data_IF_247966083990
#
_entry.id   IF_247966083990
#
_cell.length_a   1.000
_cell.length_b   1.000
_cell.length_c   1.000
_cell.angle_alpha   90.00
_cell.angle_beta   90.00
_cell.angle_gamma   90.00
#
_symmetry.space_group_name_H-M   'P 1'
#
loop_
_entity.id
_entity.type
_entity.pdbx_description
1 polymer ?
#
# COMPACT_ATOMS: atom_id res chain seq x y z
N UNK A 1 88.63 -6.32 18.83
CA UNK A 1 88.33 -7.76 18.79
C UNK A 1 87.43 -8.02 19.99
N UNK A 2 85.89 -8.31 19.62
CA UNK A 2 85.28 -8.88 20.30
C UNK A 2 84.32 -8.03 21.45
N UNK A 3 83.01 -8.29 21.60
CA UNK A 3 81.86 -7.79 22.07
C UNK A 3 81.82 -8.92 23.62
N UNK A 4 80.94 -8.47 24.74
CA UNK A 4 79.82 -8.98 25.31
C UNK A 4 78.95 -7.85 25.90
N UNK A 5 77.91 -8.09 25.31
CA UNK A 5 76.42 -8.76 26.25
C UNK A 5 75.90 -8.20 26.98
N UNK A 6 74.37 -7.27 27.13
CA UNK A 6 72.84 -7.09 27.23
C UNK A 6 72.78 -7.46 28.76
N UNK A 7 71.75 -6.90 29.20
CA UNK A 7 70.61 -6.55 29.24
C UNK A 7 69.78 -5.80 30.38
N UNK A 8 69.01 -4.70 29.75
CA UNK A 8 68.76 -3.95 30.72
C UNK A 8 67.18 -4.38 31.03
N UNK A 9 66.92 -4.49 32.14
CA UNK A 9 65.67 -4.59 32.95
C UNK A 9 64.83 -3.48 33.18
N UNK A 10 63.65 -3.02 32.94
CA UNK A 10 62.61 -2.37 33.47
C UNK A 10 61.53 -2.95 33.08
N UNK A 11 60.92 -3.29 34.26
CA UNK A 11 59.17 -4.01 33.61
C UNK A 11 58.20 -2.49 34.31
N UNK A 12 57.49 -2.51 32.94
CA UNK A 12 56.14 -1.86 32.70
C UNK A 12 55.08 -2.87 33.23
N UNK A 13 54.29 -1.86 34.00
CA UNK A 13 52.82 -2.17 34.93
C UNK A 13 52.48 -1.24 34.84
N UNK A 14 50.87 -1.06 34.78
CA UNK A 14 50.03 -1.77 34.65
C UNK A 14 48.67 -1.15 33.75
N UNK A 15 47.64 -2.50 33.73
CA UNK A 15 46.59 -2.76 32.66
C UNK A 15 45.59 -2.26 32.21
N UNK A 16 44.51 -2.73 31.78
CA UNK A 16 42.56 -2.11 31.90
C UNK A 16 42.20 -3.39 31.23
N UNK A 17 41.01 -4.00 31.37
CA UNK A 17 40.34 -4.68 31.08
C UNK A 17 39.66 -4.13 29.74
N UNK A 18 39.36 -4.72 28.75
CA UNK A 18 38.56 -3.97 27.74
C UNK A 18 37.36 -5.21 27.47
N UNK A 19 36.53 -4.58 28.34
CA UNK A 19 35.05 -5.25 27.96
C UNK A 19 34.37 -4.88 26.59
N UNK A 20 34.54 -5.34 25.54
CA UNK A 20 33.95 -5.06 24.70
C UNK A 20 32.34 -5.23 24.47
N UNK A 21 31.66 -4.51 24.81
CA UNK A 21 30.26 -3.67 24.78
C UNK A 21 29.39 -4.48 23.71
N UNK A 22 28.33 -5.52 23.34
CA UNK A 22 28.02 -5.55 22.25
C UNK A 22 26.80 -4.51 21.65
N UNK A 23 27.52 -3.39 21.43
CA UNK A 23 26.45 -2.20 20.79
C UNK A 23 25.17 -3.17 20.01
N UNK A 24 24.02 -3.13 20.43
CA UNK A 24 22.67 -3.45 19.91
C UNK A 24 22.79 -1.99 19.02
N UNK A 25 23.19 -2.45 17.57
CA UNK A 25 22.60 -1.52 16.49
C UNK A 25 20.96 -1.61 16.27
N UNK A 26 20.12 -1.03 17.23
CA UNK A 26 18.67 -0.60 16.46
C UNK A 26 18.38 0.13 15.14
N UNK A 27 18.24 -1.07 14.02
CA UNK A 27 18.12 -0.02 12.77
C UNK A 27 16.43 -0.08 12.75
N UNK A 28 15.57 0.97 13.31
CA UNK A 28 14.23 1.66 13.13
C UNK A 28 13.76 0.97 11.48
N UNK A 29 13.48 -0.10 11.11
CA UNK A 29 12.22 -0.20 10.14
C UNK A 29 11.27 0.89 10.27
N UNK A 30 11.52 1.79 8.97
CA UNK A 30 10.10 3.13 8.88
C UNK A 30 8.69 1.74 8.08
N UNK A 31 7.47 1.47 8.49
CA UNK A 31 6.90 0.76 7.97
C UNK A 31 6.38 1.44 7.19
N UNK A 32 6.78 1.12 6.03
CA UNK A 32 6.03 1.76 4.60
C UNK A 32 4.48 0.78 4.42
N UNK A 33 3.26 1.67 4.31
CA UNK A 33 2.07 1.16 3.94
C UNK A 33 2.21 -0.23 3.06
N UNK A 34 1.82 -0.91 3.34
CA UNK A 34 1.86 -1.94 2.62
C UNK A 34 0.64 -1.81 1.78
N UNK A 35 0.32 -1.75 0.82
CA UNK A 35 -0.97 -1.47 -0.03
C UNK A 35 -1.18 -2.79 -0.40
N UNK A 36 -1.26 -3.80 0.35
CA UNK A 36 -1.88 -5.43 0.81
C UNK A 36 -3.20 -5.31 -0.23
N UNK A 37 -2.70 -5.87 -1.49
CA UNK A 37 -3.98 -6.01 -2.22
C UNK A 37 -5.17 -5.65 -2.01
N UNK A 38 -5.82 -4.29 -1.96
CA UNK A 38 -6.58 -3.55 -1.25
C UNK A 38 -7.48 -2.77 -2.23
N UNK A 39 -8.55 -2.86 -2.57
CA UNK A 39 -9.39 -2.32 -3.76
C UNK A 39 -9.60 -0.86 -3.47
N UNK A 40 -8.97 -0.36 -2.43
CA UNK A 40 -8.86 1.28 -1.97
C UNK A 40 -8.16 2.21 -2.64
N UNK A 41 -8.54 3.27 -2.88
CA UNK A 41 -7.82 4.26 -3.87
C UNK A 41 -8.70 4.89 -5.07
N UNK A 42 -8.06 5.88 -5.75
CA UNK A 42 -8.35 6.23 -7.31
C UNK A 42 -8.72 5.24 -8.60
N UNK A 43 -9.65 5.28 -8.88
CA UNK A 43 -9.69 4.41 -9.97
C UNK A 43 -10.05 5.42 -11.31
N UNK A 44 -9.91 5.42 -12.39
CA UNK A 44 -9.59 6.05 -13.75
C UNK A 44 -10.75 5.01 -14.45
N UNK A 45 -11.42 5.17 -15.51
CA UNK A 45 -12.18 4.44 -16.97
C UNK A 45 -11.15 5.07 -17.77
N UNK A 46 -11.15 4.30 -18.57
CA UNK A 46 -10.56 4.06 -20.60
C UNK A 46 -11.34 5.98 -20.83
N UNK A 47 -12.76 5.74 -20.52
CA UNK A 47 -13.22 7.28 -20.62
C UNK A 47 -13.48 8.62 -19.69
N UNK A 48 -11.89 8.21 -19.28
CA UNK A 48 -11.61 9.62 -18.10
C UNK A 48 -12.44 10.04 -16.81
N UNK A 49 -13.69 9.34 -16.48
CA UNK A 49 -14.19 8.93 -15.64
C UNK A 49 -13.37 8.83 -14.11
N UNK A 50 -13.20 8.99 -13.12
CA UNK A 50 -12.94 8.50 -11.32
C UNK A 50 -13.88 8.12 -10.31
N UNK A 51 -13.26 7.49 -9.93
CA UNK A 51 -13.95 7.49 -8.74
C UNK A 51 -13.09 6.79 -7.52
N UNK A 52 -13.37 6.94 -6.20
CA UNK A 52 -12.36 6.86 -4.88
C UNK A 52 -13.11 5.89 -3.96
N UNK A 53 -12.23 4.97 -3.72
CA UNK A 53 -12.82 3.68 -2.64
C UNK A 53 -11.95 3.92 -1.32
N UNK A 54 -12.60 4.24 -0.45
CA UNK A 54 -12.17 4.36 0.80
C UNK A 54 -12.54 3.45 1.79
N UNK A 55 -12.26 2.10 2.19
CA UNK A 55 -13.22 1.16 2.86
C UNK A 55 -14.28 0.62 2.00
N UNK A 56 -15.21 0.72 3.37
CA UNK A 56 -16.77 1.13 2.80
C UNK A 56 -17.14 1.99 2.17
N UNK A 57 -16.76 3.33 2.14
CA UNK A 57 -17.12 4.78 1.19
C UNK A 57 -16.46 4.30 0.30
N UNK A 58 -17.38 5.08 -1.12
CA UNK A 58 -16.91 5.31 -2.56
C UNK A 58 -17.28 6.98 -2.60
N UNK A 59 -16.60 7.56 -3.69
CA UNK A 59 -16.90 8.91 -4.29
C UNK A 59 -17.43 8.05 -5.63
N UNK A 60 -18.44 8.64 -5.72
CA UNK A 60 -18.63 8.28 -7.55
C UNK A 60 -18.65 9.32 -8.20
N UNK A 61 -18.02 9.10 -9.67
CA UNK A 61 -18.00 9.93 -10.92
C UNK A 61 -18.72 11.36 -11.32
N UNK A 62 -19.73 11.42 -10.53
CA UNK A 62 -21.04 12.14 -10.18
C UNK A 62 -20.65 12.81 -8.81
N UNK A 63 -19.98 12.77 -8.37
CA UNK A 63 -19.33 13.55 -7.10
C UNK A 63 -20.00 12.77 -6.09
N UNK A 64 -21.16 12.03 -5.92
CA UNK A 64 -22.10 11.86 -5.00
C UNK A 64 -21.54 10.89 -4.24
N UNK A 65 -21.40 10.54 -2.64
CA UNK A 65 -20.78 9.77 -1.91
C UNK A 65 -21.94 8.96 -1.38
N UNK A 66 -21.70 7.34 -1.46
CA UNK A 66 -22.17 6.66 -0.73
C UNK A 66 -21.72 5.60 0.06
N UNK A 67 -21.93 4.40 0.62
CA UNK A 67 -21.50 3.10 0.98
C UNK A 67 -21.88 1.80 0.68
N UNK A 68 -20.75 1.14 0.33
CA UNK A 68 -21.36 -0.10 -0.33
C UNK A 68 -20.64 -1.80 0.71
N UNK A 69 -21.03 -2.41 0.15
CA UNK A 69 -20.18 -3.68 0.52
C UNK A 69 -18.81 -3.94 -0.02
N UNK A 70 -17.99 -3.62 1.21
CA UNK A 70 -16.27 -3.98 1.18
C UNK A 70 -15.89 -5.45 1.25
N UNK A 71 -14.92 -5.74 0.36
CA UNK A 71 -14.34 -6.69 1.24
C UNK A 71 -12.82 -6.12 0.46
N UNK A 72 -12.02 -7.43 0.23
CA UNK A 72 -10.56 -7.66 0.20
C UNK A 72 -10.27 -7.51 -1.49
N UNK A 73 -10.78 -7.73 -2.52
CA UNK A 73 -10.88 -7.48 -4.12
C UNK A 73 -12.35 -7.27 -4.31
N UNK A 74 -12.83 -6.79 -4.25
CA UNK A 74 -14.41 -6.57 -3.87
C UNK A 74 -14.77 -5.13 -3.49
N UNK A 75 -15.90 -4.34 -3.99
CA UNK A 75 -16.64 -3.42 -4.00
C UNK A 75 -18.03 -3.82 -4.38
N UNK A 76 -19.02 -3.37 -3.54
CA UNK A 76 -20.15 -3.55 -4.33
C UNK A 76 -21.50 -2.34 -3.59
N UNK A 77 -22.33 -1.78 -4.28
CA UNK A 77 -23.18 -0.59 -4.12
C UNK A 77 -24.51 -0.50 -4.92
N UNK A 78 -25.35 0.02 -4.36
CA UNK A 78 -26.50 0.49 -5.16
C UNK A 78 -26.42 1.46 -5.26
N UNK A 79 -26.59 2.20 -6.51
CA UNK A 79 -26.23 3.81 -7.16
C UNK A 79 -27.25 4.47 -6.28
N UNK A 80 -27.11 5.73 -5.72
CA UNK A 80 -27.98 6.42 -5.22
C UNK A 80 -29.20 7.24 -5.92
N UNK A 81 -29.92 7.37 -5.46
CA UNK A 81 -31.03 8.32 -6.33
C UNK A 81 -30.36 9.85 -6.64
N UNK A 82 -30.84 10.85 -7.56
CA UNK A 82 -29.94 11.47 -8.29
C UNK A 82 -28.53 11.18 -9.35
N UNK A 83 -27.80 10.05 -9.14
CA UNK A 83 -26.75 9.49 -9.74
C UNK A 83 -27.31 9.13 -11.35
N UNK A 84 -26.52 9.51 -11.99
CA UNK A 84 -27.12 8.90 -13.96
C UNK A 84 -26.91 7.28 -13.51
N UNK A 85 -26.83 7.02 -12.87
CA UNK A 85 -26.79 5.40 -12.48
C UNK A 85 -27.87 5.07 -11.19
N UNK A 86 -28.74 5.44 -11.05
CA UNK A 86 -29.49 4.97 -10.04
C UNK A 86 -30.29 4.30 -10.01
N UNK A 87 -30.23 2.96 -9.02
CA UNK A 87 -31.15 2.24 -8.80
C UNK A 87 -30.66 0.43 -9.35
N UNK A 88 -29.28 1.22 -10.41
CA UNK A 88 -28.40 -0.08 -10.30
C UNK A 88 -27.39 -0.31 -9.46
N UNK A 89 -27.64 -1.78 -9.91
CA UNK A 89 -26.37 -2.57 -8.41
C UNK A 89 -24.74 -2.44 -9.67
N UNK A 90 -24.40 -1.94 -8.78
CA UNK A 90 -22.57 -2.04 -9.24
C UNK A 90 -21.65 -2.87 -8.49
N UNK A 91 -20.91 -3.71 -9.22
CA UNK A 91 -19.96 -4.79 -8.84
C UNK A 91 -18.81 -4.66 -9.07
N UNK A 92 -17.60 -4.08 -8.59
CA UNK A 92 -16.25 -4.13 -8.62
C UNK A 92 -15.71 -5.54 -8.11
N UNK A 93 -14.92 -5.55 -9.28
CA UNK A 93 -13.98 -7.06 -8.79
C UNK A 93 -11.58 -6.45 -9.02
N UNK A 94 -11.27 -6.46 -8.26
CA UNK A 94 -9.95 -6.21 -8.38
C UNK A 94 -9.49 -7.30 -9.35
N UNK A 95 -9.09 -7.54 -9.91
CA UNK A 95 -7.82 -8.03 -11.12
C UNK A 95 -6.11 -8.10 -10.35
N UNK A 96 -6.01 -7.16 -10.43
CA UNK A 96 -3.99 -7.15 -9.81
C UNK A 96 -4.55 -5.50 -8.96
N UNK A 97 -3.04 -5.33 -8.68
CA UNK A 97 -2.80 -3.75 -7.87
C UNK A 97 -4.00 -2.84 -8.70
N UNK A 98 -3.59 -2.99 -10.29
CA UNK A 98 -3.38 -1.44 -11.46
C UNK A 98 -4.61 -1.82 -11.83
N UNK A 99 -5.62 -2.91 -12.02
CA UNK A 99 -6.88 -3.15 -13.36
C UNK A 99 -7.97 -4.06 -11.73
N UNK A 100 -9.02 -3.21 -12.22
CA UNK A 100 -10.40 -3.40 -11.48
C UNK A 100 -11.13 -3.75 -13.07
N UNK A 101 -12.51 -4.40 -12.62
CA UNK A 101 -13.74 -4.60 -13.61
C UNK A 101 -14.60 -4.06 -12.75
N UNK A 102 -15.82 -3.02 -13.46
CA UNK A 102 -16.47 -2.64 -12.76
C UNK A 102 -17.97 -3.29 -13.58
N UNK A 103 -18.92 -3.63 -12.90
CA UNK A 103 -20.24 -4.24 -13.76
C UNK A 103 -21.53 -3.61 -13.39
N UNK A 104 -22.32 -2.88 -14.25
CA UNK A 104 -23.29 -2.69 -13.71
C UNK A 104 -24.20 -3.42 -14.41
N UNK A 105 -25.33 -3.69 -13.15
CA UNK A 105 -26.38 -4.66 -13.49
C UNK A 105 -28.23 -4.12 -13.23
N UNK A 106 -28.69 -3.93 -14.13
CA UNK A 106 -29.91 -3.57 -14.14
C UNK A 106 -31.01 -4.24 -14.13
N UNK A 107 -31.95 -4.48 -13.30
CA UNK A 107 -33.16 -5.14 -13.17
C UNK A 107 -32.37 -6.97 -12.87
N UNK A 108 -31.75 -7.24 -12.42
CA UNK A 108 -31.23 -8.61 -12.05
C UNK A 108 -29.96 -8.93 -13.15
N UNK A 109 -29.84 -8.01 -14.91
CA UNK A 109 -28.91 -8.59 -15.35
C UNK A 109 -27.72 -7.97 -15.63
N UNK A 110 -26.25 -8.39 -15.70
CA UNK A 110 -25.18 -8.09 -15.30
C UNK A 110 -25.27 -7.61 -16.89
N UNK A 111 -24.70 -5.64 -17.12
CA UNK A 111 -24.25 -5.20 -18.43
C UNK A 111 -23.01 -6.16 -19.01
N UNK A 112 -22.49 -4.72 -19.73
CA UNK A 112 -21.02 -5.33 -20.30
C UNK A 112 -20.04 -4.73 -19.08
N UNK A 113 -18.79 -5.56 -18.93
CA UNK A 113 -17.86 -5.72 -18.13
C UNK A 113 -16.61 -4.24 -18.32
N UNK A 114 -16.50 -3.31 -17.63
CA UNK A 114 -15.93 -1.96 -18.15
C UNK A 114 -14.09 -2.55 -17.27
N UNK A 115 -13.75 -2.19 -18.10
CA UNK A 115 -11.90 -1.73 -17.26
C UNK A 115 -11.74 -0.57 -17.14
N UNK A 116 -11.24 -0.79 -15.66
CA UNK A 116 -11.08 0.21 -15.08
C UNK A 116 -9.18 0.37 -14.22
N UNK A 117 -8.50 0.90 -14.04
CA UNK A 117 -7.37 1.45 -13.85
C UNK A 117 -6.83 2.19 -12.90
N UNK A 118 -5.75 2.26 -12.21
CA UNK A 118 -5.31 3.25 -11.13
C UNK A 118 -4.90 4.22 -11.53
N UNK A 119 -5.60 5.68 -11.34
CA UNK A 119 -5.28 6.62 -11.58
C UNK A 119 -3.69 7.17 -11.74
N UNK A 120 -2.93 7.65 -12.79
CA UNK A 120 -1.94 7.87 -12.68
C UNK A 120 -1.65 9.27 -11.74
N UNK A 121 -0.56 9.16 -11.07
CA UNK A 121 0.05 10.01 -9.96
C UNK A 121 0.48 10.87 -11.20
N UNK A 122 0.38 12.39 -10.55
CA UNK A 122 0.18 13.78 -11.83
C UNK A 122 1.49 14.07 -10.84
N UNK A 123 2.81 14.01 -11.13
CA UNK A 123 4.06 14.77 -10.70
C UNK A 123 4.41 15.88 -11.19
#
# INVERSE_FOLDING_TARGET
MLLPIRPSRLFARPGTAARLMFGVMMVATLPLPAQADQIDGDWCSASGQHLAIDGPAITLPSGAETIGSYWRHGFRYEAPEGDPEAGQIVEMRQLSDEEMVLIRSTGGKPGTPETWTRCQATS
#
